data_IF_978340225427
#
_entry.id   IF_978340225427
#
_cell.length_a   1.000
_cell.length_b   1.000
_cell.length_c   1.000
_cell.angle_alpha   90.00
_cell.angle_beta   90.00
_cell.angle_gamma   90.00
#
_symmetry.space_group_name_H-M   'P 1'
#
loop_
_entity.id
_entity.type
_entity.pdbx_description
1 polymer ?
#
# COMPACT_ATOMS: atom_id res chain seq x y z
N UNK A 1 -15.67 54.25 23.52
CA UNK A 1 -14.72 53.33 22.50
C UNK A 1 -14.52 51.52 23.13
N UNK A 2 -15.78 51.49 21.80
CA UNK A 2 -15.64 49.83 21.73
C UNK A 2 -14.52 49.52 20.19
N UNK A 3 -13.57 48.79 20.35
CA UNK A 3 -12.66 48.16 20.01
C UNK A 3 -12.84 46.66 19.36
N UNK A 4 -13.49 46.77 17.85
CA UNK A 4 -14.04 45.87 16.98
C UNK A 4 -12.88 45.10 17.17
N UNK A 5 -12.50 44.04 17.17
CA UNK A 5 -11.33 43.04 16.56
C UNK A 5 -11.79 42.19 15.75
N UNK A 6 -11.45 42.94 14.52
CA UNK A 6 -11.21 42.00 13.07
C UNK A 6 -10.42 41.27 13.27
N UNK A 7 -10.89 39.84 12.84
CA UNK A 7 -10.19 38.51 12.79
C UNK A 7 -10.38 38.02 11.41
N UNK A 8 -8.68 38.16 10.81
CA UNK A 8 -8.58 38.13 9.48
C UNK A 8 -8.65 36.83 9.19
N UNK A 9 -9.78 35.76 8.95
CA UNK A 9 -9.36 34.08 8.21
C UNK A 9 -8.64 34.19 7.34
N UNK A 10 -7.24 33.69 7.35
CA UNK A 10 -6.17 33.61 6.14
C UNK A 10 -6.69 32.01 5.89
N UNK A 11 -7.05 32.19 4.41
CA UNK A 11 -7.53 30.74 3.39
C UNK A 11 -6.04 30.64 2.93
N UNK A 12 -5.65 29.35 3.65
CA UNK A 12 -4.47 28.63 2.47
C UNK A 12 -4.92 27.88 1.48
N UNK A 13 -4.51 28.54 0.44
CA UNK A 13 -4.66 27.44 -0.77
C UNK A 13 -3.91 26.38 -0.75
N UNK A 14 -4.57 25.22 -0.50
CA UNK A 14 -3.12 23.76 -0.47
C UNK A 14 -3.16 24.13 -2.65
N UNK A 15 -2.24 23.66 -3.22
CA UNK A 15 -1.66 24.12 -3.88
C UNK A 15 -1.41 21.98 -4.22
N UNK A 16 -2.08 21.60 -4.41
CA UNK A 16 -2.49 20.13 -5.30
C UNK A 16 -1.00 19.99 -6.56
N UNK A 17 -0.42 19.67 -6.13
CA UNK A 17 0.84 19.07 -7.17
C UNK A 17 0.66 17.72 -7.55
N UNK A 18 -0.50 17.52 -8.38
CA UNK A 18 -0.64 16.18 -8.91
C UNK A 18 0.34 15.86 -9.89
N UNK A 19 0.71 15.04 -9.78
CA UNK A 19 2.22 14.81 -10.33
C UNK A 19 1.12 13.54 -11.05
N UNK A 20 0.59 13.11 -11.93
CA UNK A 20 -0.10 12.42 -12.78
C UNK A 20 1.13 10.97 -13.25
N UNK A 21 1.40 10.40 -12.24
CA UNK A 21 2.23 8.96 -12.88
C UNK A 21 1.49 8.08 -13.79
N UNK A 22 1.96 8.42 -14.94
CA UNK A 22 1.71 7.09 -15.81
C UNK A 22 1.64 5.86 -15.66
N UNK A 23 0.50 5.04 -14.58
CA UNK A 23 0.57 3.65 -14.80
C UNK A 23 0.25 2.67 -16.19
N UNK A 24 1.64 2.99 -16.94
CA UNK A 24 1.64 2.77 -17.83
C UNK A 24 2.09 0.97 -17.82
N UNK A 25 0.95 -0.11 -17.71
CA UNK A 25 0.80 -1.05 -17.74
C UNK A 25 1.62 -1.76 -18.70
N UNK A 26 3.05 -2.16 -18.50
CA UNK A 26 3.66 -3.23 -19.24
C UNK A 26 4.04 -4.20 -18.43
N UNK A 27 3.57 -5.48 -17.86
CA UNK A 27 3.93 -6.95 -17.68
C UNK A 27 3.17 -7.86 -17.40
N UNK A 28 2.28 -7.72 -17.92
CA UNK A 28 1.46 -9.41 -18.07
C UNK A 28 2.10 -9.95 -19.41
N UNK A 29 2.28 -11.14 -19.07
CA UNK A 29 3.04 -12.49 -20.19
C UNK A 29 4.58 -11.99 -20.69
N UNK A 30 5.18 -12.57 -19.71
CA UNK A 30 6.15 -13.55 -19.69
C UNK A 30 6.75 -14.36 -19.26
N UNK A 31 6.32 -15.31 -19.83
CA UNK A 31 6.54 -16.92 -19.43
C UNK A 31 7.82 -16.98 -19.32
N UNK A 32 9.09 -16.63 -17.82
CA UNK A 32 9.84 -17.08 -17.93
C UNK A 32 10.23 -17.44 -16.49
N UNK A 33 11.14 -18.57 -16.70
CA UNK A 33 12.03 -19.49 -15.87
C UNK A 33 13.11 -18.99 -15.26
N UNK A 34 12.14 -17.46 -14.11
CA UNK A 34 13.53 -16.38 -13.71
C UNK A 34 13.22 -17.05 -12.77
N UNK A 35 14.49 -17.50 -12.06
CA UNK A 35 15.33 -18.05 -10.85
C UNK A 35 14.20 -17.23 -9.92
N UNK A 36 13.46 -18.42 -9.34
CA UNK A 36 12.18 -17.49 -7.95
C UNK A 36 12.37 -16.81 -7.14
N UNK A 37 14.38 -16.54 -6.99
CA UNK A 37 14.80 -15.63 -6.17
C UNK A 37 14.40 -14.02 -6.65
N UNK A 38 14.56 -14.18 -8.07
CA UNK A 38 14.65 -12.56 -8.86
C UNK A 38 13.48 -12.15 -8.98
N UNK A 39 12.50 -13.15 -8.74
CA UNK A 39 11.28 -12.32 -9.51
C UNK A 39 10.78 -12.29 -7.26
N UNK A 40 10.89 -12.82 -6.24
CA UNK A 40 10.57 -12.95 -5.32
C UNK A 40 11.84 -11.01 -5.14
N UNK A 41 12.45 -11.05 -4.79
CA UNK A 41 13.58 -9.91 -4.80
C UNK A 41 12.91 -8.83 -5.30
N UNK A 42 12.08 -8.96 -6.88
CA UNK A 42 11.81 -7.44 -7.63
C UNK A 42 9.64 -7.25 -6.64
N UNK A 43 9.55 -8.11 -6.07
CA UNK A 43 8.39 -8.36 -5.39
C UNK A 43 8.68 -7.42 -4.18
N UNK A 44 9.55 -8.15 -3.20
CA UNK A 44 10.09 -7.18 -2.27
C UNK A 44 10.55 -5.97 -2.19
N UNK A 45 11.34 -5.30 -3.39
CA UNK A 45 11.72 -4.24 -3.91
C UNK A 45 10.30 -3.36 -4.00
N UNK A 46 9.92 -3.48 -4.46
CA UNK A 46 8.52 -2.74 -5.14
C UNK A 46 7.63 -2.74 -3.78
N UNK A 47 7.22 -3.74 -2.80
CA UNK A 47 6.53 -3.48 -1.24
C UNK A 47 7.31 -2.28 -0.75
N UNK A 48 9.06 -2.50 -0.48
CA UNK A 48 9.61 -1.68 0.19
C UNK A 48 9.39 0.14 -0.56
N UNK A 49 8.97 0.28 -1.47
CA UNK A 49 9.32 1.29 -2.55
C UNK A 49 7.68 1.90 -1.51
N UNK A 50 6.51 0.90 -1.77
CA UNK A 50 5.41 2.07 -1.46
C UNK A 50 5.44 2.26 -0.12
N UNK A 51 5.86 1.57 0.66
CA UNK A 51 6.13 1.68 1.79
C UNK A 51 6.56 3.06 2.47
N UNK A 52 7.83 3.13 1.50
CA UNK A 52 8.79 4.51 1.37
C UNK A 52 7.84 5.44 1.09
N UNK A 53 7.16 5.57 -0.20
CA UNK A 53 6.23 6.63 -0.59
C UNK A 53 5.33 6.92 0.21
N UNK A 54 4.48 6.24 0.76
CA UNK A 54 3.43 6.31 2.36
C UNK A 54 4.19 7.36 3.64
N UNK A 55 5.63 6.84 3.61
CA UNK A 55 6.08 7.63 5.15
C UNK A 55 6.63 8.95 4.61
N UNK A 56 7.23 9.04 3.30
CA UNK A 56 7.45 10.26 2.98
C UNK A 56 6.27 11.31 2.60
N UNK A 57 4.86 11.03 2.28
CA UNK A 57 3.71 11.53 2.20
C UNK A 57 3.38 11.67 3.78
N UNK A 58 3.62 11.20 4.61
CA UNK A 58 3.45 11.28 6.06
C UNK A 58 2.25 10.92 6.50
N UNK A 59 1.55 9.93 5.39
CA UNK A 59 0.31 8.93 5.71
C UNK A 59 0.96 7.74 6.65
N UNK A 60 2.27 7.72 6.94
CA UNK A 60 2.44 6.50 7.94
C UNK A 60 3.41 7.43 9.04
N UNK A 61 3.50 7.29 9.99
CA UNK A 61 4.71 7.26 11.03
C UNK A 61 5.92 6.63 10.41
N UNK A 62 7.13 7.35 10.25
CA UNK A 62 8.51 6.84 10.24
C UNK A 62 8.83 5.32 11.13
N UNK A 63 7.90 5.56 12.25
CA UNK A 63 8.69 4.83 13.38
C UNK A 63 8.02 2.83 12.69
N UNK A 64 6.57 3.21 12.76
CA UNK A 64 5.68 2.19 12.11
C UNK A 64 5.55 1.74 10.15
N UNK A 65 6.62 2.56 9.91
CA UNK A 65 7.28 2.10 8.29
C UNK A 65 8.52 1.18 8.91
N UNK A 66 9.14 1.97 9.68
CA UNK A 66 10.77 0.73 9.74
C UNK A 66 10.14 -1.01 10.58
N UNK A 67 8.80 -1.31 10.62
CA UNK A 67 8.57 -2.76 11.16
C UNK A 67 7.92 -2.92 9.93
N UNK A 68 7.22 -1.89 9.08
CA UNK A 68 6.63 -2.85 7.78
C UNK A 68 7.85 -3.04 7.02
N UNK A 69 8.67 -2.41 6.78
CA UNK A 69 10.25 -2.99 6.71
C UNK A 69 10.64 -4.30 7.03
N UNK A 70 10.80 -4.41 8.09
CA UNK A 70 11.13 -5.76 8.84
C UNK A 70 10.11 -6.58 8.22
N UNK A 71 8.51 -6.52 8.49
CA UNK A 71 7.70 -7.71 7.96
C UNK A 71 7.19 -8.10 6.60
N UNK A 72 8.25 -7.15 6.05
CA UNK A 72 8.23 -7.16 4.32
C UNK A 72 9.72 -8.13 3.86
N UNK A 73 10.11 -8.19 4.65
CA UNK A 73 11.72 -8.99 4.75
C UNK A 73 11.58 -10.31 5.32
N UNK A 74 10.44 -10.04 6.47
CA UNK A 74 10.00 -11.87 6.85
C UNK A 74 9.09 -12.11 6.14
N UNK A 75 8.32 -11.90 5.47
CA UNK A 75 7.14 -12.73 4.47
C UNK A 75 6.26 -12.14 5.60
N UNK A 76 6.14 -11.76 5.90
CA UNK A 76 4.82 -11.40 6.84
C UNK A 76 3.53 -12.24 5.95
N UNK A 77 2.40 -12.63 6.74
CA UNK A 77 1.24 -12.98 6.29
C UNK A 77 0.60 -12.25 5.87
N UNK A 78 0.59 -11.65 6.77
CA UNK A 78 -0.36 -10.41 6.94
C UNK A 78 0.01 -9.12 6.15
N UNK A 79 1.11 -8.51 6.29
CA UNK A 79 1.65 -7.39 5.14
C UNK A 79 1.43 -8.26 3.93
N UNK A 80 2.10 -9.29 3.78
CA UNK A 80 1.47 -10.10 2.09
C UNK A 80 0.27 -9.82 1.74
N UNK A 81 -0.82 -10.47 2.16
CA UNK A 81 -2.05 -9.85 2.35
C UNK A 81 -2.67 -8.39 2.07
N UNK A 82 -2.04 -7.40 2.76
CA UNK A 82 -2.48 -6.24 2.11
C UNK A 82 -2.24 -5.76 1.27
N UNK A 83 -0.47 -6.36 0.94
CA UNK A 83 -0.57 -5.77 -0.20
C UNK A 83 -1.14 -6.80 -1.95
N UNK A 84 -1.31 -7.51 -1.52
CA UNK A 84 -1.95 -8.36 -2.46
C UNK A 84 -3.67 -8.00 -3.05
N UNK A 85 -3.91 -7.53 -1.09
CA UNK A 85 -5.67 -6.99 -2.12
C UNK A 85 -5.38 -5.39 -2.28
N UNK A 86 -4.58 -4.40 -1.80
CA UNK A 86 -4.04 -2.93 -2.70
C UNK A 86 -3.29 -3.08 -3.89
N UNK A 87 -3.09 -4.46 -4.68
CA UNK A 87 -2.44 -4.36 -5.99
C UNK A 87 -3.98 -4.58 -6.34
N UNK A 88 -4.93 -5.39 -6.43
CA UNK A 88 -6.62 -5.75 -7.06
C UNK A 88 -7.84 -4.43 -7.17
N UNK A 89 -7.37 -3.37 -5.87
CA UNK A 89 -8.76 -2.76 -5.36
C UNK A 89 -7.39 -1.42 -5.59
N UNK A 90 -6.53 -1.12 -5.89
CA UNK A 90 -5.57 0.28 -5.82
C UNK A 90 -6.36 1.33 -5.23
N UNK A 91 -6.95 0.77 -3.78
CA UNK A 91 -7.82 1.98 -2.85
C UNK A 91 -6.61 2.09 -1.85
N UNK A 92 -6.18 3.64 -1.63
CA UNK A 92 -5.23 3.79 -1.00
C UNK A 92 -5.59 4.10 0.79
N UNK A 93 -6.79 4.24 0.83
CA UNK A 93 -7.34 4.78 2.26
C UNK A 93 -7.89 3.28 2.70
N UNK A 94 -8.15 2.02 2.29
CA UNK A 94 -8.33 0.75 2.78
C UNK A 94 -6.99 0.34 3.05
N UNK A 95 -5.75 0.50 1.74
CA UNK A 95 -4.37 0.06 2.55
C UNK A 95 -4.44 0.51 3.37
N UNK A 96 -4.10 1.76 3.75
CA UNK A 96 -3.79 2.54 4.90
C UNK A 96 -4.04 2.01 6.22
N UNK A 97 -5.98 1.71 6.65
CA UNK A 97 -6.48 1.70 7.20
C UNK A 97 -5.79 0.36 7.99
N UNK A 98 -5.95 -0.32 7.01
CA UNK A 98 -5.59 -2.14 7.12
C UNK A 98 -3.48 -1.70 7.18
N UNK A 99 -3.23 -1.12 6.95
CA UNK A 99 -1.91 -0.87 8.09
C UNK A 99 -1.82 -0.78 9.18
N UNK A 100 -2.53 0.18 9.63
CA UNK A 100 -3.05 1.09 11.16
C UNK A 100 -3.26 0.38 11.63
N UNK A 101 -4.70 -0.65 11.05
CA UNK A 101 -4.63 -2.15 11.80
C UNK A 101 -3.68 -2.92 12.56
N UNK A 102 -2.89 -3.23 11.61
CA UNK A 102 -1.61 -4.30 11.80
C UNK A 102 -0.74 -3.65 12.88
N UNK A 103 -0.52 -2.14 12.59
CA UNK A 103 0.41 -1.53 13.49
C UNK A 103 0.11 -1.42 15.30
N UNK A 104 -1.38 -1.41 15.21
CA UNK A 104 -1.97 -1.14 16.23
C UNK A 104 -1.96 -3.33 16.96
N UNK A 105 -1.87 -4.14 16.03
CA UNK A 105 -2.01 -5.43 16.90
C UNK A 105 -0.21 -5.74 17.33
N UNK A 106 0.12 -5.29 16.57
CA UNK A 106 2.08 -5.10 16.66
C UNK A 106 1.96 -4.10 18.32
N UNK A 107 1.78 -3.17 17.93
CA UNK A 107 1.86 -2.34 19.90
C UNK A 107 1.15 -3.23 20.76
N UNK A 108 -0.40 -3.66 20.69
CA UNK A 108 -0.96 -4.82 21.60
C UNK A 108 0.02 -5.96 22.06
N UNK A 109 0.98 -6.89 20.87
CA UNK A 109 1.63 -7.86 21.53
C UNK A 109 2.70 -7.40 22.05
N UNK A 110 3.68 -6.41 21.76
CA UNK A 110 4.35 -5.86 21.84
C UNK A 110 4.26 -5.13 23.96
N UNK A 111 3.17 -4.96 24.33
CA UNK A 111 2.94 -4.23 25.29
C UNK A 111 2.33 -5.56 26.10
N UNK A 112 1.85 -6.67 25.60
CA UNK A 112 0.80 -7.27 26.09
C UNK A 112 1.97 -8.59 26.94
N UNK A 113 3.41 -8.79 26.33
CA UNK A 113 4.55 -9.35 26.67
C UNK A 113 5.02 -8.95 28.12
N UNK A 114 4.59 -8.07 29.11
CA UNK A 114 5.03 -7.57 30.27
C UNK A 114 4.99 -8.98 30.74
N UNK A 115 6.07 -10.08 31.69
CA UNK A 115 6.02 -10.74 31.82
C UNK A 115 5.50 -10.77 33.77
N UNK A 116 5.03 -10.32 33.99
CA UNK A 116 3.89 -10.29 35.24
C UNK A 116 2.33 -10.64 34.91
N UNK A 117 2.02 -11.21 34.02
CA UNK A 117 0.51 -11.91 33.55
C UNK A 117 1.07 -13.60 34.05
N UNK A 118 2.14 -13.79 34.92
CA UNK A 118 1.82 -15.44 35.37
C UNK A 118 0.98 -14.87 36.43
N UNK A 119 0.34 -15.15 36.80
CA UNK A 119 -1.03 -15.61 37.54
C UNK A 119 -2.14 -15.42 38.28
N UNK A 120 -2.75 -15.76 37.02
CA UNK A 120 -4.45 -16.08 37.48
C UNK A 120 -4.85 -17.40 36.67
N UNK A 121 -5.36 -18.26 37.89
CA UNK A 121 -5.80 -19.69 37.91
C UNK A 121 -5.65 -20.66 36.63
N UNK A 122 -5.03 -21.81 37.50
CA UNK A 122 -5.31 -23.24 37.89
C UNK A 122 -6.60 -23.34 38.03
N UNK A 123 -7.71 -23.41 37.11
CA UNK A 123 -9.33 -23.99 37.45
C UNK A 123 -9.22 -25.42 36.89
N UNK A 124 -8.13 -26.08 37.77
CA UNK A 124 -8.57 -27.55 37.55
C UNK A 124 -10.32 -27.63 37.78
N UNK A 125 -10.99 -28.45 36.63
CA UNK A 125 -12.18 -28.98 36.66
C UNK A 125 -13.24 -28.81 35.25
N UNK A 126 -12.27 -29.67 34.27
CA UNK A 126 -13.03 -30.15 33.33
C UNK A 126 -12.10 -31.49 32.72
N UNK A 127 -13.83 -32.31 33.00
CA UNK A 127 -13.45 -34.08 33.06
C UNK A 127 -13.14 -34.19 31.23
N UNK A 128 -12.57 -35.38 30.97
CA UNK A 128 -12.01 -35.34 29.84
C UNK A 128 -13.43 -36.44 29.40
N UNK A 129 -13.78 -35.66 28.45
CA UNK A 129 -14.90 -36.21 26.74
C UNK A 129 -14.54 -37.48 25.75
N UNK A 130 -15.27 -38.42 25.77
CA UNK A 130 -14.39 -39.72 25.00
C UNK A 130 -13.93 -39.09 23.38
N UNK A 131 -12.41 -39.72 23.03
CA UNK A 131 -12.06 -39.52 21.92
C UNK A 131 -13.39 -40.63 20.70
N UNK A 132 -13.74 -39.45 19.80
CA UNK A 132 -14.29 -39.87 18.79
C UNK A 132 -13.11 -40.03 17.75
N UNK A 133 -12.69 -41.28 17.09
CA UNK A 133 -12.32 -41.89 16.59
C UNK A 133 -12.76 -41.47 14.69
N UNK A 134 -11.81 -41.05 13.97
CA UNK A 134 -12.37 -41.39 12.43
C UNK A 134 -13.31 -40.44 11.81
N UNK A 135 -13.01 -39.66 11.31
CA UNK A 135 -13.61 -39.41 9.96
C UNK A 135 -12.92 -37.94 9.08
N UNK A 136 -12.00 -38.28 8.02
CA UNK A 136 -11.16 -37.42 7.36
C UNK A 136 -11.80 -36.77 6.24
N UNK A 137 -12.14 -35.50 6.61
CA UNK A 137 -12.67 -34.69 5.53
C UNK A 137 -11.61 -34.61 4.56
N UNK A 138 -12.06 -34.65 3.30
CA UNK A 138 -10.88 -35.29 2.04
C UNK A 138 -10.64 -33.19 1.82
N UNK A 139 -9.66 -33.10 2.10
CA UNK A 139 -9.01 -31.95 1.12
C UNK A 139 -9.27 -31.40 -0.32
N UNK A 140 -10.53 -30.71 -0.27
CA UNK A 140 -10.93 -30.19 -1.41
C UNK A 140 -9.91 -29.11 -1.41
N UNK A 141 -9.26 -29.46 -2.34
CA UNK A 141 -8.26 -27.92 -2.49
C UNK A 141 -9.27 -27.00 -3.36
N UNK A 142 -8.89 -25.97 -2.81
CA UNK A 142 -9.52 -24.47 -3.14
C UNK A 142 -9.26 -24.31 -4.47
N UNK A 143 -9.55 -24.56 -5.34
CA UNK A 143 -9.57 -23.99 -7.18
C UNK A 143 -10.18 -22.93 -7.04
N UNK A 144 -9.53 -21.89 -7.11
CA UNK A 144 -9.85 -20.47 -7.65
C UNK A 144 -9.91 -20.50 -9.06
N UNK A 145 -11.04 -21.03 -9.45
CA UNK A 145 -11.36 -20.78 -11.11
C UNK A 145 -11.18 -19.60 -11.17
N UNK A 146 -10.66 -18.49 -11.60
CA UNK A 146 -10.36 -17.30 -12.04
C UNK A 146 -10.77 -17.52 -13.36
N UNK A 147 -12.00 -16.81 -13.33
CA UNK A 147 -12.69 -16.57 -14.44
C UNK A 147 -12.38 -14.90 -14.93
N UNK A 148 -11.41 -15.29 -15.78
CA UNK A 148 -10.96 -13.89 -16.45
C UNK A 148 -12.17 -13.82 -17.50
N UNK A 149 -12.85 -12.63 -17.12
CA UNK A 149 -13.92 -12.16 -18.33
C UNK A 149 -12.73 -11.10 -19.17
N UNK A 150 -12.58 -11.53 -20.48
CA UNK A 150 -11.62 -10.55 -21.10
C UNK A 150 -13.28 -9.94 -21.58
N UNK A 151 -12.46 -8.69 -20.99
CA UNK A 151 -13.37 -7.06 -21.77
C UNK A 151 -12.07 -7.14 -22.88
N UNK A 152 -12.71 -7.31 -23.71
CA UNK A 152 -12.20 -6.94 -25.20
C UNK A 152 -13.21 -5.30 -25.43
N UNK A 153 -12.21 -4.13 -25.75
CA UNK A 153 -12.82 -3.52 -26.90
C UNK A 153 -13.10 -2.03 -25.71
N UNK A 154 -12.35 -0.79 -25.85
CA UNK A 154 -12.29 0.13 -26.83
C UNK A 154 -11.03 0.83 -26.84
N UNK A 155 -10.84 1.54 -28.61
CA UNK A 155 -9.91 1.94 -29.19
C UNK A 155 -10.27 2.75 -29.14
N UNK A 156 -10.49 4.15 -28.33
CA UNK A 156 -10.55 5.57 -28.45
C UNK A 156 -9.59 6.00 -29.52
N UNK A 157 -9.68 6.31 -30.88
CA UNK A 157 -9.24 7.35 -31.90
C UNK A 157 -8.09 8.02 -31.22
N UNK A 158 -6.76 8.39 -31.96
CA UNK A 158 -5.79 9.36 -31.74
C UNK A 158 -6.46 10.35 -31.95
N UNK A 159 -6.61 11.94 -30.95
CA UNK A 159 -6.71 13.04 -31.12
C UNK A 159 -5.38 14.08 -31.97
N UNK A 160 -4.84 13.58 -33.07
CA UNK A 160 -3.70 14.75 -33.40
C UNK A 160 -4.53 16.23 -33.02
N UNK A 161 -3.66 16.84 -32.39
CA UNK A 161 -3.20 18.44 -31.84
C UNK A 161 -1.96 18.75 -32.26
N UNK A 162 -1.97 19.40 -33.70
CA UNK A 162 -0.84 20.33 -34.30
C UNK A 162 -0.27 20.81 -33.47
N UNK A 163 1.15 20.78 -32.85
CA UNK A 163 1.99 21.85 -33.05
C UNK A 163 2.75 22.93 -33.52
N UNK A 164 1.70 23.78 -34.03
CA UNK A 164 2.50 25.27 -34.74
C UNK A 164 3.15 25.97 -33.99
N UNK A 165 4.52 26.17 -33.96
CA UNK A 165 5.44 27.05 -34.13
C UNK A 165 5.02 28.24 -33.85
N UNK A 166 5.38 28.94 -32.30
CA UNK A 166 5.35 30.68 -32.05
C UNK A 166 6.50 30.65 -31.51
N UNK A 167 7.78 30.19 -32.16
CA UNK A 167 9.21 31.48 -32.09
C UNK A 167 9.19 32.53 -32.60
N UNK A 168 8.97 33.80 -31.93
CA UNK A 168 9.21 34.85 -32.07
C UNK A 168 10.42 35.17 -31.05
N UNK A 169 11.68 36.00 -31.85
CA UNK A 169 12.65 36.36 -30.79
C UNK A 169 12.54 37.79 -30.26
N UNK A 170 13.43 37.98 -29.12
CA UNK A 170 13.84 38.70 -28.42
C UNK A 170 15.39 38.75 -29.08
N UNK A 171 15.86 39.88 -29.87
CA UNK A 171 17.37 40.26 -30.24
C UNK A 171 17.32 41.38 -29.13
N UNK A 172 18.38 41.05 -27.90
CA UNK A 172 18.96 41.83 -26.76
C UNK A 172 19.67 42.28 -27.27
N UNK A 173 19.95 43.88 -27.76
CA UNK A 173 21.10 44.67 -28.25
C UNK A 173 21.96 45.16 -26.97
N UNK A 174 23.02 44.95 -26.62
CA UNK A 174 24.10 45.48 -26.17
C UNK A 174 24.67 46.82 -25.96
N UNK A 175 23.96 48.06 -25.80
CA UNK A 175 24.48 49.27 -26.16
C UNK A 175 25.67 49.58 -24.88
N UNK A 176 27.09 49.01 -25.70
CA UNK A 176 28.32 50.29 -24.49
C UNK A 176 28.09 51.77 -24.93
N UNK A 177 27.24 52.40 -23.73
CA UNK A 177 28.02 53.43 -23.60
C UNK A 177 28.33 54.04 -22.21
#
# INVERSE_FOLDING_TARGET
EEFEEEEEEEEYEEEQDGEYYDENNQNQENMININDDHVRNTFIEQQHRIIRRFCLNAKIPIADGAKFHQMINECSPNIISCFEVFALNRNEDDFLENLMIIADIMKIRTDGDSPDAKNTSSLDGFSPLPRRHDDEPEKKLFGLELNLVSNEGEEDEDEENEEKNGEMGAANQVSNF
#
